data_IF_880338569628
#
_entry.id   IF_880338569628
#
_cell.length_a   1.000
_cell.length_b   1.000
_cell.length_c   1.000
_cell.angle_alpha   90.00
_cell.angle_beta   90.00
_cell.angle_gamma   90.00
#
_symmetry.space_group_name_H-M   'P 1'
#
loop_
_entity.id
_entity.type
_entity.pdbx_description
1 polymer ?
#
# COMPACT_ATOMS: atom_id res chain seq x y z
N UNK A 1 18.15 -13.60 -18.58
CA UNK A 1 17.77 -14.05 -17.26
C UNK A 1 16.87 -13.10 -16.77
N UNK A 2 15.88 -14.22 -16.34
CA UNK A 2 14.02 -13.92 -16.34
C UNK A 2 14.09 -13.75 -15.12
N UNK A 3 12.91 -12.08 -14.97
CA UNK A 3 12.46 -12.15 -13.33
C UNK A 3 12.41 -12.56 -12.35
N UNK A 4 12.23 -13.78 -12.44
CA UNK A 4 11.95 -14.82 -11.64
C UNK A 4 13.23 -15.68 -11.01
N UNK A 5 14.21 -15.85 -12.33
CA UNK A 5 15.52 -16.55 -12.12
C UNK A 5 16.32 -15.31 -11.26
N UNK A 6 16.22 -14.03 -11.32
CA UNK A 6 16.66 -13.48 -9.95
C UNK A 6 16.71 -13.59 -8.90
N UNK A 7 15.09 -13.91 -8.57
CA UNK A 7 14.25 -14.17 -7.13
C UNK A 7 14.53 -15.71 -6.65
N UNK A 8 15.03 -16.19 -7.11
CA UNK A 8 15.79 -17.48 -6.81
C UNK A 8 16.96 -17.40 -5.94
N UNK A 9 17.64 -16.29 -6.35
CA UNK A 9 19.32 -16.05 -6.20
C UNK A 9 19.74 -15.62 -4.84
N UNK A 10 19.13 -15.51 -3.94
CA UNK A 10 19.50 -15.00 -2.29
C UNK A 10 18.60 -15.67 -1.30
N UNK A 11 19.52 -16.61 -1.02
CA UNK A 11 19.49 -17.81 0.21
C UNK A 11 19.60 -16.51 1.28
N UNK A 12 18.87 -16.74 2.07
CA UNK A 12 19.75 -15.89 3.74
C UNK A 12 20.37 -17.15 4.10
N UNK A 13 21.03 -16.40 5.10
CA UNK A 13 21.59 -17.48 6.50
C UNK A 13 21.13 -18.89 6.38
N UNK A 14 19.58 -18.89 7.04
CA UNK A 14 18.88 -20.11 7.02
C UNK A 14 18.37 -20.92 6.13
N UNK A 15 19.11 -20.52 4.89
CA UNK A 15 18.57 -21.53 3.60
C UNK A 15 17.34 -21.40 2.93
N UNK A 16 16.83 -20.50 3.31
CA UNK A 16 15.57 -19.92 2.58
C UNK A 16 15.71 -18.32 1.44
N UNK A 17 15.08 -18.88 0.67
CA UNK A 17 14.63 -17.31 0.00
C UNK A 17 13.77 -16.32 0.02
N UNK A 18 13.80 -14.77 -0.17
CA UNK A 18 13.19 -14.33 0.51
C UNK A 18 11.77 -14.65 -0.19
N UNK A 19 11.50 -15.05 -1.33
CA UNK A 19 9.85 -15.78 -1.44
C UNK A 19 9.52 -16.65 -0.58
N UNK A 20 10.63 -17.66 -0.15
CA UNK A 20 10.11 -19.08 0.55
C UNK A 20 9.50 -17.93 2.34
N UNK A 21 10.91 -16.67 2.48
CA UNK A 21 9.91 -16.22 4.10
C UNK A 21 9.30 -15.63 3.50
N UNK A 22 8.83 -14.90 2.43
CA UNK A 22 8.00 -14.04 2.58
C UNK A 22 6.19 -14.41 2.73
N UNK A 23 6.61 -16.32 1.86
CA UNK A 23 5.67 -17.08 1.76
C UNK A 23 5.25 -17.29 3.39
N UNK A 24 6.41 -17.74 4.33
CA UNK A 24 6.23 -18.47 5.48
C UNK A 24 5.64 -17.16 6.52
N UNK A 25 5.75 -15.59 5.98
CA UNK A 25 5.34 -15.11 6.44
C UNK A 25 3.80 -14.63 6.88
N UNK A 26 2.87 -15.30 6.07
CA UNK A 26 1.67 -15.33 5.70
C UNK A 26 1.00 -16.43 6.69
N UNK A 27 1.67 -17.22 6.96
CA UNK A 27 1.55 -17.97 8.17
C UNK A 27 1.73 -17.72 9.64
N UNK A 28 1.95 -16.32 9.76
CA UNK A 28 2.30 -15.68 11.41
C UNK A 28 0.84 -15.59 11.74
N UNK A 29 -0.49 -16.02 11.25
CA UNK A 29 -1.76 -16.08 11.65
C UNK A 29 -1.88 -17.62 10.82
N UNK A 30 -2.35 -18.22 11.28
CA UNK A 30 -3.48 -19.62 11.21
C UNK A 30 -4.09 -19.70 9.68
N UNK A 31 -3.64 -20.32 8.86
CA UNK A 31 -4.14 -20.17 7.78
C UNK A 31 -4.91 -21.71 6.53
N UNK A 32 -5.20 -21.74 5.88
CA UNK A 32 -5.62 -22.70 5.25
C UNK A 32 -4.60 -22.82 3.93
N UNK A 33 -3.44 -24.34 4.01
CA UNK A 33 -2.82 -24.30 3.47
C UNK A 33 -2.53 -24.38 1.57
N UNK A 34 -4.06 -24.64 1.73
CA UNK A 34 -4.45 -24.96 0.19
C UNK A 34 -5.22 -23.94 -0.31
N UNK A 35 -5.21 -22.50 0.22
CA UNK A 35 -6.01 -21.02 -0.15
C UNK A 35 -4.88 -20.44 -1.13
N UNK A 36 -4.03 -20.60 -0.57
CA UNK A 36 -2.64 -19.48 -1.55
C UNK A 36 -2.60 -19.91 -2.65
N UNK A 37 -3.14 -19.39 -3.67
CA UNK A 37 -3.44 -19.46 -5.24
C UNK A 37 -1.97 -19.78 -6.05
N UNK A 38 -2.12 -20.95 -6.60
CA UNK A 38 -0.77 -21.56 -6.94
C UNK A 38 0.04 -20.57 -8.07
N UNK A 39 -1.31 -19.91 -9.01
CA UNK A 39 -1.22 -19.25 -10.28
C UNK A 39 -0.13 -17.96 -9.58
N UNK A 40 0.01 -17.45 -8.85
CA UNK A 40 0.56 -16.13 -8.18
C UNK A 40 2.21 -16.57 -7.43
N UNK A 41 2.53 -17.38 -6.67
CA UNK A 41 3.30 -17.76 -6.07
C UNK A 41 4.21 -19.01 -6.66
N UNK A 42 4.19 -19.94 -7.64
CA UNK A 42 4.61 -20.82 -8.42
C UNK A 42 6.18 -20.14 -8.78
N UNK A 43 6.21 -19.25 -9.50
CA UNK A 43 7.12 -18.74 -10.25
C UNK A 43 8.07 -17.74 -9.47
N UNK A 44 7.76 -17.21 -8.38
CA UNK A 44 8.75 -16.28 -7.28
C UNK A 44 9.33 -17.46 -6.60
N UNK A 45 8.83 -18.56 -5.94
CA UNK A 45 8.98 -19.87 -5.55
C UNK A 45 10.32 -20.36 -6.21
N UNK A 46 10.03 -20.60 -7.47
CA UNK A 46 10.16 -21.59 -8.73
C UNK A 46 9.93 -22.68 -8.81
N UNK A 47 8.94 -23.04 -7.63
CA UNK A 47 8.78 -24.48 -7.72
C UNK A 47 6.73 -24.30 -7.42
N UNK A 48 5.75 -25.34 -7.18
CA UNK A 48 4.56 -25.27 -7.12
C UNK A 48 4.47 -25.06 -5.36
N UNK A 49 3.59 -23.89 -5.19
CA UNK A 49 3.54 -23.57 -3.28
C UNK A 49 3.29 -24.23 -2.20
N UNK A 50 1.89 -25.33 -2.97
CA UNK A 50 1.76 -26.40 -1.91
C UNK A 50 3.37 -27.63 -1.74
N UNK A 51 4.22 -27.81 -2.72
CA UNK A 51 5.26 -28.37 -2.60
C UNK A 51 5.82 -27.28 -1.65
N UNK A 52 6.35 -26.27 -1.45
CA UNK A 52 7.13 -25.18 -0.86
C UNK A 52 6.62 -24.94 0.64
N UNK A 53 5.28 -25.36 0.34
CA UNK A 53 4.38 -25.36 2.20
C UNK A 53 5.22 -26.69 2.58
N UNK A 54 4.66 -28.01 1.87
CA UNK A 54 5.28 -29.31 2.64
C UNK A 54 6.61 -29.54 3.09
N UNK A 55 7.66 -28.58 2.12
CA UNK A 55 9.06 -28.43 2.19
C UNK A 55 9.13 -27.57 3.95
N UNK A 56 8.48 -26.52 4.13
CA UNK A 56 8.00 -25.83 5.14
C UNK A 56 7.92 -26.59 6.55
N UNK A 57 6.68 -27.39 6.52
CA UNK A 57 6.18 -28.17 7.65
C UNK A 57 7.41 -29.51 7.65
N UNK A 58 7.95 -30.15 6.72
CA UNK A 58 9.07 -30.89 6.84
C UNK A 58 10.55 -30.11 8.02
N UNK A 59 10.72 -29.14 7.64
CA UNK A 59 11.56 -28.14 8.24
C UNK A 59 11.32 -27.94 9.53
N UNK A 60 10.16 -28.09 9.80
CA UNK A 60 9.97 -27.92 11.36
C UNK A 60 9.21 -26.19 11.56
N UNK A 61 9.05 -25.46 10.27
CA UNK A 61 8.73 -24.41 10.32
C UNK A 61 7.36 -23.73 10.50
N UNK A 62 6.78 -24.71 10.26
CA UNK A 62 4.92 -24.90 10.12
C UNK A 62 4.73 -25.99 10.53
N UNK A 63 3.52 -25.68 11.12
CA UNK A 63 2.77 -27.11 12.46
C UNK A 63 1.43 -26.87 11.72
N UNK A 64 0.74 -28.14 11.99
CA UNK A 64 -0.77 -27.53 12.40
C UNK A 64 -1.16 -26.69 13.77
N UNK A 65 -2.22 -25.58 13.09
CA UNK A 65 -1.99 -24.99 14.04
C UNK A 65 -3.08 -25.19 15.03
N UNK A 66 -2.73 -24.76 16.57
CA UNK A 66 -3.44 -24.91 17.75
C UNK A 66 -4.24 -24.76 17.84
N UNK A 67 -5.54 -25.27 18.52
CA UNK A 67 -7.20 -24.94 18.59
C UNK A 67 -7.26 -23.55 19.15
N UNK A 68 -6.19 -22.65 19.76
CA UNK A 68 -6.83 -21.60 20.23
C UNK A 68 -6.58 -20.74 18.46
N UNK A 69 -5.56 -21.14 17.77
CA UNK A 69 -5.11 -20.25 16.58
C UNK A 69 -6.09 -20.52 15.83
N UNK A 70 -6.83 -21.94 15.27
CA UNK A 70 -8.08 -22.24 14.81
C UNK A 70 -8.90 -21.09 14.65
N UNK A 71 -9.44 -21.19 15.47
CA UNK A 71 -10.23 -20.80 16.19
C UNK A 71 -10.72 -18.85 16.07
N UNK A 72 -9.13 -18.49 16.48
CA UNK A 72 -8.78 -16.74 15.67
C UNK A 72 -9.09 -16.71 14.54
N UNK A 73 -8.50 -18.26 13.75
CA UNK A 73 -8.30 -17.50 12.08
C UNK A 73 -9.95 -17.73 11.46
N UNK A 74 -10.88 -18.61 12.37
CA UNK A 74 -12.02 -19.27 11.90
C UNK A 74 -13.61 -18.15 12.34
N UNK A 75 -13.42 -18.36 13.71
CA UNK A 75 -14.54 -17.22 13.84
C UNK A 75 -14.22 -15.73 14.37
N UNK A 76 -15.52 -14.87 13.59
CA UNK A 76 -15.76 -13.73 13.96
C UNK A 76 -16.35 -13.91 15.75
N UNK A 77 -15.83 -12.51 16.42
CA UNK A 77 -16.64 -11.82 17.98
C UNK A 77 -17.65 -12.01 17.86
N UNK A 78 -19.28 -12.40 17.16
CA UNK A 78 -20.17 -12.55 17.33
C UNK A 78 -20.08 -14.12 17.14
N UNK A 79 -19.71 -15.02 16.72
CA UNK A 79 -19.89 -16.58 16.58
C UNK A 79 -19.38 -16.65 17.81
N UNK A 80 -18.34 -16.85 18.49
CA UNK A 80 -17.80 -16.55 19.48
C UNK A 80 -18.49 -16.45 21.16
N UNK A 81 -18.97 -15.03 20.47
CA UNK A 81 -20.32 -15.08 22.00
C UNK A 81 -21.28 -15.54 22.09
N UNK A 82 -22.10 -16.75 20.72
CA UNK A 82 -22.84 -17.20 20.71
C UNK A 82 -22.68 -18.47 21.37
N UNK A 83 -21.34 -19.18 20.97
CA UNK A 83 -20.89 -20.34 21.38
C UNK A 83 -20.67 -19.91 23.37
N UNK A 84 -20.78 -19.12 23.36
CA UNK A 84 -20.14 -18.54 25.21
C UNK A 84 -21.51 -18.67 25.93
N UNK A 85 -22.43 -17.90 25.21
CA UNK A 85 -24.36 -17.62 25.95
C UNK A 85 -24.58 -19.22 26.08
N UNK A 86 -24.36 -19.68 24.84
CA UNK A 86 -25.09 -21.61 24.75
C UNK A 86 -24.76 -21.81 26.44
N UNK A 87 -23.05 -21.88 26.53
CA UNK A 87 -22.42 -22.08 27.84
C UNK A 87 -22.50 -21.80 29.35
N UNK A 88 -23.93 -20.43 28.88
CA UNK A 88 -24.03 -19.70 30.16
C UNK A 88 -22.40 -18.84 30.38
N UNK A 89 -21.09 -18.32 29.67
CA UNK A 89 -20.31 -18.45 29.86
C UNK A 89 -20.14 -16.96 29.56
N UNK A 90 -19.55 -15.80 30.21
CA UNK A 90 -19.23 -14.42 30.15
C UNK A 90 -18.72 -13.84 28.78
N UNK A 91 -19.43 -13.12 28.21
CA UNK A 91 -19.22 -12.30 26.94
C UNK A 91 -18.64 -11.45 26.11
N UNK A 92 -18.46 -10.65 27.42
CA UNK A 92 -17.33 -9.36 27.86
C UNK A 92 -16.08 -9.96 27.46
N UNK A 93 -14.99 -8.87 26.95
CA UNK A 93 -13.72 -9.27 26.73
C UNK A 93 -13.19 -8.90 25.14
N UNK A 94 -11.58 -9.01 25.10
CA UNK A 94 -11.08 -9.26 23.74
C UNK A 94 -11.48 -10.28 23.30
N UNK A 95 -11.16 -10.91 21.82
CA UNK A 95 -11.07 -12.12 21.32
C UNK A 95 -10.32 -12.96 21.41
N UNK A 96 -9.27 -13.13 21.94
CA UNK A 96 -7.98 -13.88 22.63
C UNK A 96 -9.23 -14.68 24.17
N UNK A 97 -9.30 -13.55 24.83
CA UNK A 97 -9.71 -13.95 25.64
C UNK A 97 -11.89 -14.99 25.99
N UNK A 98 -12.32 -14.71 25.04
CA UNK A 98 -13.37 -15.19 24.46
C UNK A 98 -12.56 -16.72 23.70
N UNK A 99 -11.76 -16.69 23.31
CA UNK A 99 -11.51 -18.19 22.53
C UNK A 99 -10.90 -18.79 24.17
N UNK A 100 -9.75 -18.26 24.66
CA UNK A 100 -9.50 -18.91 26.15
C UNK A 100 -10.77 -19.34 27.02
N UNK A 101 -11.09 -18.93 27.22
CA UNK A 101 -12.82 -19.29 28.01
C UNK A 101 -13.08 -20.35 27.44
N UNK A 102 -13.75 -20.12 26.12
CA UNK A 102 -14.16 -21.45 25.15
C UNK A 102 -13.73 -22.44 25.39
N UNK A 103 -12.28 -22.38 25.05
CA UNK A 103 -11.18 -24.09 25.24
C UNK A 103 -11.18 -24.00 26.48
N UNK A 104 -10.96 -23.72 27.86
CA UNK A 104 -11.18 -23.75 29.40
C UNK A 104 -12.64 -24.40 29.59
N UNK A 105 -13.79 -24.02 28.93
CA UNK A 105 -14.96 -24.58 29.46
C UNK A 105 -14.99 -25.39 28.85
N UNK A 106 -15.17 -25.57 27.50
CA UNK A 106 -15.82 -26.97 26.46
C UNK A 106 -14.94 -26.83 25.23
N UNK A 107 -13.45 -28.04 25.74
CA UNK A 107 -12.57 -27.35 24.34
C UNK A 107 -13.27 -29.15 23.61
N UNK A 108 -14.14 -29.81 24.18
CA UNK A 108 -14.80 -30.25 22.77
C UNK A 108 -15.50 -29.94 22.11
N UNK A 109 -16.47 -28.54 22.12
CA UNK A 109 -17.28 -27.96 21.28
C UNK A 109 -16.29 -26.50 20.56
N UNK A 110 -15.18 -26.44 21.00
CA UNK A 110 -14.35 -25.27 20.46
C UNK A 110 -13.76 -26.46 19.35
N UNK A 111 -13.10 -27.43 19.51
CA UNK A 111 -12.77 -28.27 18.28
C UNK A 111 -13.94 -27.80 17.21
N UNK A 112 -14.93 -29.03 17.53
CA UNK A 112 -16.16 -28.98 16.90
C UNK A 112 -16.38 -27.89 15.76
N UNK A 113 -16.06 -26.49 16.66
CA UNK A 113 -16.41 -25.46 15.66
C UNK A 113 -15.68 -25.29 14.70
N UNK A 114 -14.23 -25.70 14.60
CA UNK A 114 -13.23 -25.89 13.54
C UNK A 114 -13.15 -26.93 12.91
N UNK A 115 -13.85 -27.62 13.33
CA UNK A 115 -13.81 -29.21 12.95
C UNK A 115 -13.95 -29.07 11.04
N UNK A 116 -12.83 -30.02 10.36
CA UNK A 116 -12.52 -29.78 9.02
C UNK A 116 -11.99 -28.96 8.61
N UNK A 117 -11.27 -28.03 8.76
CA UNK A 117 -10.45 -26.63 8.53
C UNK A 117 -8.94 -27.42 9.17
N UNK A 118 -8.15 -27.83 7.98
CA UNK A 118 -7.00 -27.91 8.31
C UNK A 118 -6.09 -26.58 7.98
N UNK A 119 -6.04 -25.92 9.31
CA UNK A 119 -4.95 -24.53 9.40
C UNK A 119 -3.84 -25.03 9.70
N UNK A 120 -2.80 -24.07 8.70
CA UNK A 120 -0.89 -24.49 9.29
C UNK A 120 -0.83 -22.84 9.90
N UNK A 121 -0.11 -22.96 10.42
CA UNK A 121 0.36 -21.44 11.59
C UNK A 121 2.34 -21.83 11.85
N UNK A 122 2.77 -20.64 11.57
CA UNK A 122 4.42 -20.68 12.35
C UNK A 122 4.78 -21.52 13.39
N UNK A 123 5.68 -22.02 13.46
CA UNK A 123 6.22 -22.77 14.64
C UNK A 123 6.68 -21.41 15.68
N UNK A 124 7.57 -21.84 16.53
CA UNK A 124 8.25 -20.33 17.40
C UNK A 124 9.77 -20.55 16.66
N UNK A 125 10.03 -21.47 15.84
CA UNK A 125 11.55 -21.37 15.01
C UNK A 125 10.92 -20.33 13.91
N UNK A 126 10.06 -20.89 13.21
CA UNK A 126 9.29 -19.94 11.92
C UNK A 126 9.11 -18.46 12.42
N UNK A 127 8.51 -18.23 13.50
CA UNK A 127 8.04 -17.43 14.23
C UNK A 127 9.36 -15.84 14.38
N UNK A 128 10.35 -16.79 14.85
CA UNK A 128 11.75 -16.06 14.94
C UNK A 128 12.25 -15.70 13.47
N UNK A 129 12.65 -16.70 12.79
CA UNK A 129 12.39 -16.19 11.10
C UNK A 129 12.09 -15.21 9.91
N UNK A 130 10.52 -15.56 10.55
CA UNK A 130 9.78 -14.92 9.77
C UNK A 130 9.97 -13.03 10.60
N UNK A 131 9.83 -12.72 11.91
CA UNK A 131 10.66 -11.58 12.85
C UNK A 131 11.88 -11.13 11.95
N UNK A 132 12.89 -12.06 11.92
CA UNK A 132 14.20 -11.42 11.87
C UNK A 132 13.71 -10.82 10.06
N UNK A 133 13.54 -11.48 9.48
CA UNK A 133 13.21 -11.18 7.91
C UNK A 133 12.17 -10.18 7.62
N UNK A 134 11.22 -9.80 8.79
CA UNK A 134 10.42 -8.25 8.30
C UNK A 134 11.23 -7.22 8.86
N UNK A 135 12.24 -7.21 9.73
CA UNK A 135 13.58 -6.29 10.76
C UNK A 135 14.25 -5.85 9.80
N UNK A 136 14.60 -7.35 9.04
CA UNK A 136 15.51 -6.63 8.00
C UNK A 136 15.12 -5.87 6.71
N UNK A 137 13.67 -6.62 6.22
CA UNK A 137 12.88 -5.73 4.89
C UNK A 137 12.58 -4.16 5.53
N UNK A 138 11.88 -4.15 6.95
CA UNK A 138 11.47 -2.26 7.41
C UNK A 138 12.94 -1.74 7.22
N UNK A 139 14.10 -2.32 7.66
CA UNK A 139 15.63 -1.78 7.83
C UNK A 139 15.85 -1.26 5.95
N UNK A 140 15.54 -2.22 5.25
CA UNK A 140 15.85 -2.32 3.64
C UNK A 140 15.09 -1.18 2.90
N UNK A 141 13.48 -0.99 3.18
CA UNK A 141 12.67 0.33 3.15
C UNK A 141 13.19 1.11 3.58
N UNK A 142 13.42 1.53 5.11
CA UNK A 142 13.97 2.59 5.26
C UNK A 142 15.17 3.36 4.68
N UNK A 143 16.09 2.75 4.73
CA UNK A 143 17.48 2.77 4.10
C UNK A 143 16.98 3.65 2.55
N UNK A 144 15.88 2.87 2.11
CA UNK A 144 15.69 3.37 0.40
C UNK A 144 15.18 4.67 0.45
N UNK A 145 14.27 4.53 1.52
CA UNK A 145 13.70 5.99 1.58
C UNK A 145 13.86 7.22 2.03
N UNK A 146 14.97 6.77 3.12
CA UNK A 146 15.69 7.90 3.35
C UNK A 146 16.59 8.32 2.02
N UNK A 147 17.46 7.49 1.48
CA UNK A 147 18.12 7.79 0.70
C UNK A 147 17.49 8.51 -0.49
N UNK A 148 16.05 8.19 -0.95
CA UNK A 148 15.60 8.71 -1.77
C UNK A 148 15.30 10.05 -1.73
N UNK A 149 14.67 10.47 -0.26
CA UNK A 149 14.42 11.68 0.76
C UNK A 149 15.52 12.59 0.75
N UNK A 150 16.79 12.23 0.71
CA UNK A 150 18.27 13.04 0.49
C UNK A 150 18.00 13.47 -0.77
N UNK A 151 18.15 12.85 -1.53
CA UNK A 151 18.47 12.61 -2.87
C UNK A 151 17.17 14.04 -3.22
N UNK A 152 15.82 13.85 -3.29
CA UNK A 152 14.87 14.69 -3.65
C UNK A 152 15.47 16.06 -2.63
N UNK A 153 15.81 15.90 -1.60
CA UNK A 153 15.88 17.67 -0.98
C UNK A 153 17.32 17.97 -1.73
N UNK A 154 18.15 17.59 -2.11
CA UNK A 154 19.04 18.16 -3.29
C UNK A 154 18.77 18.65 -4.40
N UNK A 155 17.60 17.55 -5.03
CA UNK A 155 17.09 18.25 -6.38
C UNK A 155 17.84 16.81 -7.21
N UNK A 156 18.12 16.28 -6.67
CA UNK A 156 18.86 14.51 -7.90
C UNK A 156 17.49 13.70 -7.46
N UNK A 157 16.60 14.32 -8.69
CA UNK A 157 15.24 13.44 -9.19
C UNK A 157 15.76 11.70 -9.84
N UNK A 158 16.53 12.19 -10.60
CA UNK A 158 17.23 10.99 -11.14
C UNK A 158 17.48 10.20 -10.42
N UNK A 159 18.59 9.89 -9.20
CA UNK A 159 18.98 9.38 -8.36
C UNK A 159 17.85 8.99 -7.53
N UNK A 160 16.53 9.85 -7.07
CA UNK A 160 15.64 9.23 -5.87
C UNK A 160 14.76 7.95 -6.91
N UNK A 161 14.16 8.45 -7.92
CA UNK A 161 13.88 7.53 -9.08
C UNK A 161 14.27 6.17 -9.35
N UNK A 162 15.36 6.38 -9.16
CA UNK A 162 16.20 4.74 -9.48
C UNK A 162 16.42 4.24 -8.13
N UNK A 163 17.25 4.70 -6.81
CA UNK A 163 17.06 3.94 -5.55
C UNK A 163 15.53 3.46 -5.24
N UNK A 164 14.64 4.26 -5.67
CA UNK A 164 12.90 3.42 -5.45
C UNK A 164 12.72 2.51 -6.57
N UNK A 165 13.05 2.55 -7.30
CA UNK A 165 12.94 1.45 -8.39
C UNK A 165 14.07 0.14 -8.30
N UNK A 166 15.56 -0.03 -8.02
CA UNK A 166 15.95 -0.64 -7.41
C UNK A 166 15.92 -1.54 -6.11
N UNK A 167 15.08 -0.89 -5.00
CA UNK A 167 14.49 -1.07 -3.70
C UNK A 167 12.88 -1.99 -4.53
N UNK A 168 12.19 -1.71 -5.41
CA UNK A 168 10.97 -2.40 -5.75
C UNK A 168 11.63 -3.45 -6.91
N UNK A 169 12.49 -3.51 -7.85
CA UNK A 169 12.90 -4.83 -8.36
C UNK A 169 13.27 -5.81 -7.56
N UNK A 170 13.53 -5.61 -6.23
CA UNK A 170 14.30 -6.66 -5.09
C UNK A 170 13.18 -7.16 -5.06
N UNK A 171 12.02 -6.44 -4.69
CA UNK A 171 10.63 -7.36 -3.96
C UNK A 171 10.47 -8.23 -4.52
N UNK A 172 9.61 -9.59 -3.86
CA UNK A 172 8.88 -10.71 -4.66
C UNK A 172 7.62 -10.53 -4.81
N UNK A 173 7.16 -9.43 -4.68
CA UNK A 173 6.13 -8.89 -5.36
C UNK A 173 5.79 -6.93 -5.47
N UNK A 174 7.15 -6.83 -6.41
CA UNK A 174 6.57 -5.33 -7.12
C UNK A 174 5.36 -4.64 -6.79
N UNK A 175 5.65 -3.54 -5.95
CA UNK A 175 3.96 -2.50 -6.74
C UNK A 175 4.33 -2.33 -8.17
N UNK A 176 2.81 -2.24 -8.31
CA UNK A 176 2.26 -1.67 -9.34
C UNK A 176 1.88 -2.31 -10.55
N UNK A 177 0.85 -2.72 -11.02
CA UNK A 177 0.60 -3.42 -12.37
C UNK A 177 1.02 -3.15 -13.42
N UNK A 178 2.27 -4.78 -14.20
CA UNK A 178 2.92 -4.05 -15.55
C UNK A 178 4.16 -3.51 -15.35
N UNK A 179 4.01 -3.24 -14.31
CA UNK A 179 5.81 -1.90 -13.72
C UNK A 179 6.71 -3.03 -14.13
N UNK A 180 7.51 -3.01 -14.80
CA UNK A 180 9.18 -3.69 -15.05
C UNK A 180 9.92 -2.68 -14.04
N UNK A 181 10.47 -2.76 -12.99
CA UNK A 181 11.09 -1.65 -12.11
C UNK A 181 12.57 -2.34 -12.12
N UNK A 182 12.85 -3.09 -13.28
CA UNK A 182 14.24 -3.65 -13.38
C UNK A 182 14.90 -2.70 -14.58
N UNK A 183 13.65 -2.00 -15.48
CA UNK A 183 14.26 -1.24 -17.04
C UNK A 183 13.03 0.15 -16.46
N UNK A 184 12.88 0.22 -15.20
CA UNK A 184 12.00 1.60 -15.06
C UNK A 184 12.69 3.00 -15.54
N UNK A 185 11.88 3.56 -16.45
CA UNK A 185 12.29 4.87 -17.06
C UNK A 185 11.77 5.74 -16.05
N UNK A 186 13.13 6.55 -15.48
CA UNK A 186 13.11 7.24 -14.25
C UNK A 186 12.76 8.76 -15.38
N UNK A 187 12.76 8.94 -16.60
CA UNK A 187 12.28 10.37 -17.05
C UNK A 187 10.64 10.90 -17.18
N UNK A 188 10.30 9.99 -16.24
CA UNK A 188 8.73 10.61 -16.34
C UNK A 188 8.48 11.00 -14.90
N UNK A 189 8.80 10.17 -13.98
CA UNK A 189 9.10 10.65 -11.97
C UNK A 189 10.25 12.01 -11.85
N UNK A 190 11.48 11.92 -13.00
CA UNK A 190 12.21 13.38 -13.14
C UNK A 190 11.45 14.75 -13.75
N UNK A 191 10.62 14.09 -14.69
CA UNK A 191 9.76 15.15 -15.21
C UNK A 191 8.19 16.02 -14.29
N UNK A 192 7.63 14.74 -13.60
CA UNK A 192 6.49 15.10 -12.55
C UNK A 192 7.36 15.67 -11.33
N UNK A 193 8.42 15.29 -10.82
CA UNK A 193 8.95 15.84 -9.68
C UNK A 193 9.43 17.29 -9.64
N UNK A 194 10.06 17.88 -11.28
CA UNK A 194 10.66 18.87 -11.71
C UNK A 194 9.67 20.03 -11.93
N UNK A 195 8.22 19.57 -12.19
CA UNK A 195 7.14 20.18 -12.53
C UNK A 195 6.20 20.84 -10.71
N UNK A 196 6.76 19.47 -9.99
CA UNK A 196 6.10 19.96 -8.77
C UNK A 196 6.90 20.65 -7.99
N UNK A 197 8.26 20.78 -8.34
CA UNK A 197 9.15 22.18 -7.46
C UNK A 197 8.53 23.78 -7.63
N UNK A 198 7.71 23.67 -8.58
CA UNK A 198 7.46 25.34 -8.57
C UNK A 198 6.43 25.24 -8.54
N UNK A 199 5.64 23.82 -7.92
CA UNK A 199 3.95 24.21 -8.07
C UNK A 199 3.10 24.75 -6.70
N UNK A 200 2.45 25.82 -7.10
CA UNK A 200 1.70 26.28 -5.83
C UNK A 200 0.22 26.75 -6.26
N UNK A 201 -0.45 25.49 -6.18
CA UNK A 201 -1.88 25.24 -6.58
C UNK A 201 -2.46 26.51 -5.67
N UNK A 202 -3.04 27.58 -6.44
CA UNK A 202 -4.48 28.69 -5.53
C UNK A 202 -5.25 27.93 -4.26
N UNK A 203 -5.66 26.41 -4.27
CA UNK A 203 -5.93 26.07 -3.12
C UNK A 203 -5.06 25.95 -1.31
N UNK A 204 -3.84 25.84 -2.19
CA UNK A 204 -2.50 25.91 -0.93
C UNK A 204 -2.10 27.07 -0.84
N UNK A 205 -2.87 28.38 -1.33
CA UNK A 205 -1.90 29.72 -1.65
C UNK A 205 -1.53 30.42 -0.21
N UNK A 206 -1.80 29.57 1.03
CA UNK A 206 -1.62 29.99 2.24
C UNK A 206 -0.74 29.16 3.14
N UNK A 207 0.08 28.58 2.19
CA UNK A 207 1.07 28.16 2.95
C UNK A 207 2.17 29.39 3.35
N UNK A 208 3.58 29.01 4.35
CA UNK A 208 4.40 30.16 3.69
C UNK A 208 5.40 29.00 2.93
N UNK A 209 6.46 29.75 2.17
CA UNK A 209 6.99 29.03 1.19
C UNK A 209 7.74 27.80 2.18
N UNK A 210 8.47 27.76 3.74
CA UNK A 210 8.70 26.87 4.30
C UNK A 210 8.27 25.59 3.91
N UNK A 211 6.70 26.04 4.41
CA UNK A 211 5.82 24.61 4.44
C UNK A 211 5.55 23.95 2.88
N UNK A 212 5.42 25.21 2.21
CA UNK A 212 5.29 24.69 0.78
C UNK A 212 6.54 24.38 0.26
N UNK A 213 7.84 24.22 0.43
CA UNK A 213 8.56 23.48 0.11
C UNK A 213 9.00 22.17 0.56
N UNK A 214 8.59 22.01 1.84
CA UNK A 214 8.15 21.01 3.08
C UNK A 214 7.36 20.04 2.14
N UNK A 215 6.25 20.71 1.75
CA UNK A 215 4.90 19.76 1.73
C UNK A 215 5.41 19.13 -0.23
N UNK A 216 5.82 20.00 -0.76
CA UNK A 216 6.70 19.32 -2.26
C UNK A 216 7.36 18.34 -2.12
N UNK A 217 8.82 18.08 -1.10
CA UNK A 217 9.20 17.39 -0.76
C UNK A 217 8.33 16.19 -0.28
N UNK A 218 7.42 16.17 0.49
CA UNK A 218 6.79 14.95 0.69
C UNK A 218 6.14 14.04 -0.26
N UNK A 219 5.59 15.30 -0.92
CA UNK A 219 4.38 14.73 -1.91
C UNK A 219 5.22 14.17 -3.31
N UNK A 220 6.64 14.63 -3.25
CA UNK A 220 7.69 13.60 -4.04
C UNK A 220 7.89 12.04 -3.72
N UNK A 221 8.10 12.02 -2.27
CA UNK A 221 7.69 10.89 -1.47
C UNK A 221 6.76 10.15 -1.83
N UNK A 222 5.91 10.51 -1.82
CA UNK A 222 4.36 9.77 -2.10
C UNK A 222 4.15 9.49 -3.27
N UNK A 223 4.23 9.93 -4.08
CA UNK A 223 4.71 10.03 -6.13
C UNK A 223 5.60 8.81 -5.74
N UNK A 224 6.69 8.89 -5.69
CA UNK A 224 8.08 7.95 -5.62
C UNK A 224 7.66 6.52 -5.76
N UNK A 225 6.78 6.44 -3.74
CA UNK A 225 6.80 5.64 -2.89
C UNK A 225 5.28 4.62 -3.21
N UNK A 226 4.59 5.73 -3.74
CA UNK A 226 2.95 4.71 -4.27
C UNK A 226 2.14 5.01 -2.84
N UNK A 227 2.81 5.71 -2.35
CA UNK A 227 1.74 6.41 -0.63
C UNK A 227 0.85 7.58 -0.76
N UNK A 228 -0.41 7.10 0.22
CA UNK A 228 -1.34 8.05 0.01
C UNK A 228 -1.45 8.87 1.15
N UNK A 229 -0.08 8.67 2.02
CA UNK A 229 0.41 9.66 3.24
C UNK A 229 1.78 10.06 2.98
N UNK A 230 1.74 11.56 3.61
CA UNK A 230 2.98 12.64 3.70
C UNK A 230 3.56 12.87 4.87
N UNK A 231 2.82 12.23 6.12
CA UNK A 231 3.09 12.76 7.41
C UNK A 231 4.76 12.38 8.09
N UNK A 232 5.22 11.41 7.22
CA UNK A 232 6.40 10.27 7.90
C UNK A 232 7.80 11.08 7.28
N UNK A 233 7.28 12.12 5.84
CA UNK A 233 8.92 12.92 5.49
C UNK A 233 8.05 14.47 5.60
N UNK A 234 7.57 14.60 6.50
CA UNK A 234 6.96 16.35 7.27
C UNK A 234 8.25 16.58 8.24
N UNK A 235 9.11 17.60 8.17
CA UNK A 235 10.09 18.09 9.29
C UNK A 235 9.22 17.86 10.65
N UNK A 236 9.25 18.34 11.63
CA UNK A 236 8.77 18.27 13.29
C UNK A 236 8.18 19.53 13.26
N UNK A 237 8.51 20.42 12.63
CA UNK A 237 8.37 21.85 12.94
C UNK A 237 7.21 22.27 11.46
N UNK A 238 6.70 20.98 10.39
CA UNK A 238 5.86 21.29 9.56
C UNK A 238 4.44 22.18 10.44
N UNK A 239 3.63 23.18 9.69
CA UNK A 239 2.61 23.83 10.75
C UNK A 239 1.31 23.22 9.67
N UNK A 240 1.85 23.72 8.17
CA UNK A 240 0.39 22.79 7.30
C UNK A 240 -0.74 23.55 7.10
N UNK A 241 -1.52 23.46 6.29
CA UNK A 241 -2.67 24.15 5.69
C UNK A 241 -3.80 24.07 6.99
N UNK A 242 -3.89 25.45 7.67
CA UNK A 242 -5.27 25.25 8.06
C UNK A 242 -6.53 24.77 7.79
N UNK A 243 -6.57 24.57 6.55
CA UNK A 243 -7.76 23.93 6.39
C UNK A 243 -8.11 22.46 5.72
N UNK A 244 -6.83 22.19 5.92
CA UNK A 244 -6.86 20.23 5.42
C UNK A 244 -5.83 19.53 6.47
N UNK A 245 -5.83 18.66 6.86
CA UNK A 245 -4.89 17.29 7.48
C UNK A 245 -3.39 17.55 6.61
N UNK A 246 -2.22 17.36 6.91
CA UNK A 246 -0.94 17.54 6.00
C UNK A 246 -1.48 16.13 5.09
N UNK A 247 -1.76 15.05 4.70
CA UNK A 247 -1.95 14.20 3.99
C UNK A 247 -2.85 14.73 2.64
N UNK A 248 -3.81 15.12 3.49
CA UNK A 248 -4.58 16.11 2.48
C UNK A 248 -4.67 17.07 1.82
N UNK A 249 -3.08 17.98 1.92
CA UNK A 249 -2.70 18.97 2.00
C UNK A 249 -1.56 18.49 0.61
N UNK A 250 -1.01 17.43 0.75
CA UNK A 250 0.00 16.99 -0.10
C UNK A 250 -0.91 15.95 -1.40
N UNK A 251 -1.75 15.86 -0.98
CA UNK A 251 -2.75 14.98 -2.09
C UNK A 251 -3.39 15.82 -3.28
N UNK A 252 -3.62 17.11 -2.37
CA UNK A 252 -4.14 18.21 -3.51
C UNK A 252 -3.27 18.69 -4.38
N UNK A 253 -1.48 19.04 -3.90
CA UNK A 253 -0.67 19.16 -4.35
C UNK A 253 -0.43 17.77 -5.28
N UNK A 254 -0.93 16.68 -5.68
CA UNK A 254 -0.52 15.54 -6.09
C UNK A 254 -1.26 15.73 -7.22
N UNK A 255 -2.77 15.84 -7.00
CA UNK A 255 -4.07 15.97 -7.41
C UNK A 255 -3.75 17.28 -8.47
N UNK A 256 -3.40 18.48 -8.02
CA UNK A 256 -2.91 19.70 -9.13
C UNK A 256 -1.86 18.98 -10.31
N UNK A 257 -0.63 18.71 -9.86
CA UNK A 257 0.59 17.60 -10.85
C UNK A 257 -0.32 17.08 -11.89
N UNK A 258 -1.13 16.23 -11.50
CA UNK A 258 -1.85 15.12 -12.44
C UNK A 258 -2.55 15.85 -13.20
N UNK A 259 -3.13 16.93 -12.71
CA UNK A 259 -4.42 17.73 -13.63
C UNK A 259 -3.31 18.35 -14.72
N UNK A 260 -2.66 19.46 -14.44
CA UNK A 260 -1.52 20.13 -14.82
C UNK A 260 -0.81 18.88 -16.19
N UNK A 261 -0.68 17.56 -15.88
CA UNK A 261 -0.11 16.87 -16.75
C UNK A 261 -0.83 16.24 -18.11
N UNK A 262 -2.47 16.27 -17.46
CA UNK A 262 -3.38 15.94 -18.28
C UNK A 262 -3.47 16.72 -19.01
N UNK A 263 -3.60 18.24 -18.77
CA UNK A 263 -4.33 19.25 -19.44
C UNK A 263 -3.01 19.08 -21.12
N UNK A 264 -1.79 18.84 -20.58
CA UNK A 264 -0.55 18.46 -21.22
C UNK A 264 -0.89 17.86 -22.57
N UNK A 265 -1.16 16.74 -21.73
CA UNK A 265 -1.19 15.18 -22.72
C UNK A 265 -2.64 15.30 -23.44
N UNK A 266 -3.56 16.07 -23.46
CA UNK A 266 -4.65 16.34 -24.25
C UNK A 266 -4.51 17.36 -25.32
N UNK A 267 -3.56 18.02 -24.82
CA UNK A 267 -3.38 19.32 -26.16
C UNK A 267 -2.44 18.75 -26.66
N UNK A 268 -1.43 17.93 -26.43
CA UNK A 268 -0.35 17.02 -27.15
C UNK A 268 -1.04 16.67 -27.95
N UNK A 269 -2.09 15.93 -27.98
CA UNK A 269 -2.50 14.64 -28.69
C UNK A 269 -3.70 15.88 -29.58
N UNK A 270 -3.76 16.89 -29.55
CA UNK A 270 -4.81 17.35 -30.26
C UNK A 270 -6.41 17.75 -29.69
N UNK A 271 -6.45 17.01 -28.75
CA UNK A 271 -8.18 17.26 -28.11
C UNK A 271 -7.60 18.83 -27.61
N UNK A 272 -9.06 19.36 -27.94
CA UNK A 272 -9.65 20.80 -27.56
C UNK A 272 -10.56 21.25 -26.38
N UNK A 273 -11.34 19.84 -26.43
CA UNK A 273 -12.43 20.10 -25.32
C UNK A 273 -11.89 18.93 -24.22
N UNK A 274 -12.59 19.54 -23.06
CA UNK A 274 -12.42 18.61 -21.87
C UNK A 274 -13.83 18.53 -20.93
N UNK A 275 -13.50 17.72 -20.20
CA UNK A 275 -15.12 17.86 -19.21
C UNK A 275 -14.27 17.21 -17.39
N UNK A 276 -14.75 17.85 -16.53
CA UNK A 276 -14.47 17.49 -15.07
C UNK A 276 -15.94 16.75 -14.93
N UNK A 277 -15.43 15.34 -14.56
CA UNK A 277 -16.16 14.41 -13.83
C UNK A 277 -16.00 14.76 -12.34
N UNK A 278 -17.05 14.38 -11.22
CA UNK A 278 -16.54 14.39 -10.31
C UNK A 278 -17.08 13.14 -9.13
N UNK A 279 -16.43 12.14 -8.05
CA UNK A 279 -17.46 11.21 -7.76
C UNK A 279 -18.44 11.76 -7.39
N UNK A 280 -19.12 10.55 -6.78
CA UNK A 280 -20.51 10.45 -6.22
C UNK A 280 -20.23 11.49 -4.78
N UNK A 281 -19.29 11.18 -4.01
CA UNK A 281 -18.76 12.09 -2.78
C UNK A 281 -17.97 13.39 -3.31
N UNK A 282 -18.16 13.91 -4.18
CA UNK A 282 -17.53 15.35 -4.25
C UNK A 282 -17.67 16.28 -3.44
N UNK A 283 -17.14 17.28 -2.96
CA UNK A 283 -18.15 18.45 -1.83
C UNK A 283 -18.85 19.54 -3.14
N UNK A 284 -19.97 20.14 -2.42
CA UNK A 284 -20.67 21.05 -2.78
C UNK A 284 -20.03 21.67 -3.90
N UNK A 285 -19.25 22.44 -3.68
CA UNK A 285 -18.04 23.44 -4.85
C UNK A 285 -18.10 22.75 -5.55
N UNK A 286 -17.07 21.54 -5.77
CA UNK A 286 -16.60 20.96 -7.03
C UNK A 286 -17.70 20.13 -7.74
N UNK A 287 -19.22 20.24 -6.95
CA UNK A 287 -20.34 19.42 -8.24
C UNK A 287 -20.81 20.63 -8.94
N UNK A 288 -20.55 22.13 -8.44
CA UNK A 288 -20.61 23.24 -9.40
C UNK A 288 -20.26 23.05 -10.96
N UNK A 289 -18.97 22.35 -10.89
CA UNK A 289 -18.12 22.28 -11.98
C UNK A 289 -18.51 20.91 -12.87
N UNK A 290 -19.56 20.03 -12.46
CA UNK A 290 -18.93 18.68 -12.78
C UNK A 290 -19.86 18.80 -14.27
N UNK A 291 -19.38 17.69 -15.19
CA UNK A 291 -20.84 17.46 -16.52
C UNK A 291 -20.70 19.19 -17.61
N UNK A 292 -19.45 20.12 -17.59
CA UNK A 292 -19.74 21.11 -18.57
C UNK A 292 -18.00 20.97 -19.43
N UNK A 293 -18.58 20.74 -20.83
CA UNK A 293 -17.82 20.93 -21.58
C UNK A 293 -17.30 21.91 -21.88
N UNK A 294 -15.70 22.19 -21.40
CA UNK A 294 -15.00 23.04 -21.73
C UNK A 294 -14.03 23.29 -22.62
N UNK A 295 -13.50 24.32 -23.18
CA UNK A 295 -12.42 24.43 -23.83
C UNK A 295 -11.10 24.04 -23.24
N UNK A 296 -9.88 23.14 -23.53
CA UNK A 296 -8.45 23.29 -22.70
C UNK A 296 -8.13 24.30 -22.15
N UNK A 297 -8.22 25.71 -22.51
CA UNK A 297 -7.14 27.08 -22.16
C UNK A 297 -8.89 27.74 -20.91
N UNK A 298 -10.13 26.70 -20.88
CA UNK A 298 -11.06 27.61 -20.00
C UNK A 298 -11.18 26.56 -18.38
N UNK A 299 -10.73 25.28 -18.71
CA UNK A 299 -10.62 24.29 -17.74
C UNK A 299 -9.99 24.79 -16.47
N UNK A 300 -10.50 24.73 -15.32
CA UNK A 300 -9.88 25.84 -13.68
C UNK A 300 -9.19 24.88 -13.65
N UNK A 301 -8.57 25.66 -12.65
CA UNK A 301 -7.20 24.85 -11.94
C UNK A 301 -8.05 23.52 -11.08
N UNK A 302 -7.52 22.27 -11.22
CA UNK A 302 -7.75 21.33 -9.68
C UNK A 302 -6.69 21.34 -9.27
N UNK A 303 -6.59 20.81 -7.98
CA UNK A 303 -8.12 21.32 -7.17
C UNK A 303 -8.86 22.38 -7.18
N UNK A 304 -10.07 23.05 -7.13
CA UNK A 304 -10.20 23.75 -7.47
C UNK A 304 -10.21 25.02 -5.67
N UNK A 305 -9.71 25.99 -6.20
CA UNK A 305 -9.30 27.02 -4.73
C UNK A 305 -10.29 26.57 -3.36
N UNK A 306 -12.01 26.74 -3.41
CA UNK A 306 -13.28 26.39 -3.09
C UNK A 306 -13.23 24.61 -2.51
N UNK A 307 -12.51 23.79 -3.10
CA UNK A 307 -12.80 22.29 -2.71
C UNK A 307 -12.69 22.15 -1.41
N UNK A 308 -13.44 21.50 -0.38
CA UNK A 308 -13.38 21.59 0.97
C UNK A 308 -13.33 19.95 1.25
N UNK A 309 -13.29 19.18 0.33
CA UNK A 309 -13.11 17.89 0.57
C UNK A 309 -12.17 16.96 1.77
N UNK A 310 -12.10 16.24 2.64
CA UNK A 310 -11.29 16.26 3.47
C UNK A 310 -10.32 14.48 2.64
N UNK A 311 -10.37 14.34 1.65
CA UNK A 311 -9.65 13.22 1.09
C UNK A 311 -8.85 13.65 -0.14
N UNK A 312 -8.92 15.02 -0.81
CA UNK A 312 -8.12 15.68 -1.41
C UNK A 312 -9.58 15.75 -2.63
N UNK A 313 -9.31 16.63 -3.33
CA UNK A 313 -10.15 16.61 -5.22
C UNK A 313 -10.68 15.35 -5.07
N UNK A 314 -11.85 15.38 -5.54
CA UNK A 314 -12.38 14.20 -6.33
C UNK A 314 -13.10 14.10 -7.84
N UNK A 315 -12.69 15.41 -7.98
CA UNK A 315 -12.44 15.72 -10.07
C UNK A 315 -11.38 15.18 -10.86
N UNK A 316 -11.77 14.20 -11.84
CA UNK A 316 -11.40 14.24 -12.93
C UNK A 316 -11.48 14.96 -14.24
N UNK A 317 -10.56 15.26 -14.71
CA UNK A 317 -10.69 15.90 -16.10
C UNK A 317 -10.83 14.38 -17.39
N UNK A 318 -11.59 14.64 -18.26
CA UNK A 318 -11.86 13.22 -19.33
C UNK A 318 -11.61 14.20 -20.56
N UNK A 319 -11.01 13.51 -21.49
CA UNK A 319 -11.29 14.66 -22.83
C UNK A 319 -12.37 14.06 -23.44
N UNK A 320 -13.08 15.38 -24.36
CA UNK A 320 -14.49 15.27 -25.25
C UNK A 320 -13.90 15.32 -26.80
N UNK A 321 -14.36 14.47 -27.10
CA UNK A 321 -13.65 14.58 -28.63
C UNK A 321 -14.94 15.20 -29.59
N UNK A 322 -14.59 15.75 -30.37
CA UNK A 322 -15.43 16.89 -31.23
C UNK A 322 -15.90 15.47 -32.19
N UNK A 323 -17.32 15.66 -32.22
CA UNK A 323 -18.17 14.88 -33.04
C UNK A 323 -17.73 15.65 -34.49
#
# INVERSE_FOLDING_TARGET
>A
MGFFDFLRGRKGKDGLSDAELTLLARFSRARVAEDESAERWDAPLGAPVGKTIRRLIDRGLLAPASLKARLAATLKVPELKVLLRERELPVSGTKPVLIERLVEADPAAAEAAVAGRSLVGCTDEGAKLVAAFRERKNAEHEQASQASLEMIQRGDFAGASRTVAAYEARQVFPRGLGIDWQSHDAAEDVRFLTSLQHATPAILSNLSELDMSALRVATAMMHLWGMDSAKHWLPEGFVGSPRFGHDTAARMLLFHQRHQREIRNLRRIGIKHGRILGCPNSCDFCRGWTEKKLRLDEIPELPHAGCTHELGCRCVLVSELDD
#
